data_IF_836117045067
#
_entry.id   IF_836117045067
#
_cell.length_a   1.000
_cell.length_b   1.000
_cell.length_c   1.000
_cell.angle_alpha   90.00
_cell.angle_beta   90.00
_cell.angle_gamma   90.00
#
_symmetry.space_group_name_H-M   'P 1'
#
loop_
_entity.id
_entity.type
_entity.pdbx_description
1 polymer ?
#
# COMPACT_ATOMS: atom_id res chain seq x y z
N UNK A 1 38.56 48.31 -9.19
CA UNK A 1 38.11 49.49 -8.52
C UNK A 1 37.77 48.78 -7.06
N UNK A 2 38.46 50.00 -6.14
CA UNK A 2 38.03 50.19 -4.17
C UNK A 2 38.42 48.35 -4.20
N UNK A 3 39.45 48.11 -3.02
CA UNK A 3 40.16 48.88 -2.26
C UNK A 3 38.98 49.54 -1.08
N UNK A 4 39.26 48.32 0.10
CA UNK A 4 39.25 49.33 1.47
C UNK A 4 39.34 47.87 2.34
N UNK A 5 40.35 46.92 2.94
CA UNK A 5 40.53 46.14 3.78
C UNK A 5 40.89 46.85 5.30
N UNK A 6 39.97 47.02 6.29
CA UNK A 6 40.33 47.55 6.93
C UNK A 6 41.02 46.69 8.13
N UNK A 7 42.37 47.52 8.16
CA UNK A 7 43.51 46.94 9.24
C UNK A 7 43.55 47.04 10.26
N UNK A 8 42.89 46.02 11.08
CA UNK A 8 42.79 45.93 12.43
C UNK A 8 44.31 45.26 13.34
N UNK A 9 45.25 46.04 13.76
CA UNK A 9 46.23 46.11 14.17
C UNK A 9 46.29 45.08 15.28
N UNK A 10 46.43 43.67 14.73
CA UNK A 10 46.92 42.89 15.90
C UNK A 10 48.45 42.63 16.35
N UNK A 11 48.50 43.12 17.61
CA UNK A 11 49.62 43.07 18.38
C UNK A 11 49.69 41.70 18.82
N UNK A 12 50.67 41.24 18.51
CA UNK A 12 51.24 39.94 19.69
C UNK A 12 51.33 40.02 20.64
N UNK A 13 50.45 38.43 21.12
CA UNK A 13 50.30 38.07 22.66
C UNK A 13 49.86 36.50 22.48
N UNK A 14 50.72 35.85 22.55
CA UNK A 14 50.29 34.22 23.04
C UNK A 14 49.15 34.74 24.55
N UNK A 15 48.47 33.61 24.08
CA UNK A 15 47.70 32.23 25.06
C UNK A 15 46.92 31.56 24.40
N UNK A 16 47.46 30.09 24.35
CA UNK A 16 46.67 29.19 23.96
C UNK A 16 45.22 29.25 24.27
N UNK A 17 44.72 28.59 23.23
CA UNK A 17 43.09 27.68 23.31
C UNK A 17 43.39 27.02 22.16
N UNK A 18 42.49 25.69 22.25
CA UNK A 18 42.47 24.99 20.99
C UNK A 18 41.51 25.33 19.99
N UNK A 19 41.57 25.44 18.33
CA UNK A 19 40.80 25.16 17.49
C UNK A 19 40.22 23.92 17.45
N UNK A 20 39.39 23.49 17.90
CA UNK A 20 38.12 22.94 17.79
C UNK A 20 37.10 23.43 16.65
N UNK A 21 37.68 22.75 15.22
CA UNK A 21 37.09 22.63 14.15
C UNK A 21 35.55 22.36 14.38
N UNK A 22 34.91 23.14 15.00
CA UNK A 22 33.71 22.57 14.16
C UNK A 22 32.83 22.68 13.01
N UNK A 23 33.09 21.51 12.31
CA UNK A 23 32.23 21.49 11.25
C UNK A 23 31.03 21.64 11.27
N UNK A 24 30.58 22.88 11.26
CA UNK A 24 28.96 22.64 10.77
C UNK A 24 28.35 21.38 9.54
N UNK A 25 28.21 20.23 10.20
CA UNK A 25 27.68 19.57 8.97
C UNK A 25 26.19 19.73 8.82
N UNK A 26 26.24 20.29 7.98
CA UNK A 26 24.77 20.81 6.40
C UNK A 26 24.10 18.97 7.23
N UNK A 27 23.82 19.80 8.04
CA UNK A 27 22.36 18.12 8.24
C UNK A 27 21.15 18.75 7.08
N UNK A 28 21.72 18.14 5.36
CA UNK A 28 20.34 18.04 4.50
C UNK A 28 19.37 17.34 5.53
N UNK A 29 18.67 18.23 5.68
CA UNK A 29 17.22 16.89 6.27
C UNK A 29 16.89 16.68 4.87
N UNK A 30 16.54 15.25 5.07
CA UNK A 30 15.70 14.45 3.85
C UNK A 30 14.43 15.59 3.56
N UNK A 31 14.35 15.82 2.30
CA UNK A 31 12.71 16.49 2.20
C UNK A 31 11.88 15.63 2.53
N UNK A 32 10.95 15.39 3.56
CA UNK A 32 9.99 14.36 4.20
C UNK A 32 8.67 15.05 3.17
N UNK A 33 8.53 13.92 2.66
CA UNK A 33 6.85 14.01 2.24
C UNK A 33 6.13 14.19 3.39
N UNK A 34 5.23 14.92 3.69
CA UNK A 34 4.51 15.59 4.87
C UNK A 34 3.11 14.46 4.73
N UNK A 35 3.14 13.68 5.43
CA UNK A 35 1.47 12.91 5.42
C UNK A 35 0.15 13.96 5.91
N UNK A 36 -0.64 13.46 5.37
CA UNK A 36 -1.85 14.83 6.50
C UNK A 36 -2.41 13.23 7.39
N UNK A 37 -2.31 12.31 7.80
CA UNK A 37 -2.54 11.49 9.01
C UNK A 37 -1.43 10.36 9.37
N UNK A 38 -0.27 10.77 9.43
CA UNK A 38 1.24 10.20 10.36
C UNK A 38 0.89 8.59 10.49
N UNK A 39 -0.66 8.44 11.29
CA UNK A 39 -0.17 6.89 11.82
C UNK A 39 -1.41 5.99 11.04
N UNK A 40 -1.89 6.47 9.84
CA UNK A 40 -2.43 5.85 8.71
C UNK A 40 -1.53 5.79 7.68
N UNK A 41 -1.06 6.79 7.03
CA UNK A 41 -0.35 6.98 6.14
C UNK A 41 0.47 7.74 5.95
N UNK A 42 1.94 7.21 5.23
CA UNK A 42 3.25 7.91 5.15
C UNK A 42 3.85 7.41 3.41
N UNK A 43 4.33 8.59 3.27
CA UNK A 43 5.23 8.12 2.03
C UNK A 43 6.58 7.77 2.03
N UNK A 44 6.82 6.71 1.42
CA UNK A 44 8.03 5.82 1.35
C UNK A 44 8.69 6.12 0.24
N UNK A 45 10.34 5.67 0.05
CA UNK A 45 10.93 5.35 -1.08
C UNK A 45 11.81 3.77 -1.19
N UNK A 46 11.35 3.19 -2.48
CA UNK A 46 11.57 1.96 -2.33
C UNK A 46 13.07 2.09 -3.03
N UNK A 47 13.98 0.96 -3.45
CA UNK A 47 15.42 0.60 -3.66
C UNK A 47 15.72 1.43 -4.65
N UNK A 48 15.21 1.98 -5.31
CA UNK A 48 14.87 2.01 -6.79
C UNK A 48 15.15 4.21 -6.89
N UNK A 49 14.53 3.97 -5.45
CA UNK A 49 14.32 6.03 -5.43
C UNK A 49 12.84 6.19 -5.83
N UNK A 50 11.59 5.09 -5.93
CA UNK A 50 10.40 5.49 -6.76
C UNK A 50 9.72 5.65 -5.03
N UNK A 51 8.80 6.86 -5.23
CA UNK A 51 8.00 7.07 -3.97
C UNK A 51 6.50 6.01 -4.45
N UNK A 52 6.76 5.90 -3.02
CA UNK A 52 4.61 4.60 -2.76
C UNK A 52 4.73 5.29 -1.39
N UNK A 53 3.09 5.19 -0.90
CA UNK A 53 2.30 5.03 0.07
C UNK A 53 2.60 4.07 0.55
N UNK A 54 2.70 3.65 1.96
CA UNK A 54 2.09 2.81 2.88
C UNK A 54 1.06 3.07 3.74
N UNK A 55 -0.41 1.93 3.73
CA UNK A 55 -1.46 2.30 4.39
C UNK A 55 -1.60 1.47 5.93
N UNK A 56 -1.79 1.51 6.89
CA UNK A 56 -2.21 0.64 7.52
C UNK A 56 -3.45 1.03 8.28
N UNK A 57 -4.18 -0.15 7.95
CA UNK A 57 -5.51 0.45 8.60
C UNK A 57 -5.91 -0.99 9.75
N UNK A 58 -7.45 -0.62 10.21
CA UNK A 58 -8.09 -2.05 11.52
C UNK A 58 -9.08 -1.97 9.95
N UNK A 59 -9.99 -3.21 10.54
CA UNK A 59 -11.26 -3.57 10.25
C UNK A 59 -12.03 -3.82 11.55
N UNK A 60 -13.31 -3.19 11.31
CA UNK A 60 -14.15 -4.19 12.73
C UNK A 60 -14.93 -5.01 12.64
N UNK A 61 -15.02 -5.61 10.88
CA UNK A 61 -15.17 -6.10 10.20
C UNK A 61 -14.64 -7.69 9.76
N UNK A 62 -14.42 -8.65 10.41
CA UNK A 62 -13.46 -9.30 10.55
C UNK A 62 -13.21 -10.18 8.85
N UNK A 63 -14.22 -10.00 8.14
CA UNK A 63 -14.03 -10.82 6.96
C UNK A 63 -14.41 -10.08 5.68
N UNK A 64 -13.84 -8.77 5.81
CA UNK A 64 -14.25 -7.65 4.61
C UNK A 64 -13.93 -6.45 5.20
N UNK A 65 -12.70 -6.18 4.14
CA UNK A 65 -11.99 -4.76 4.31
C UNK A 65 -12.18 -4.16 3.04
N UNK A 66 -13.29 -3.09 2.75
CA UNK A 66 -12.98 -2.07 1.43
C UNK A 66 -12.41 -0.97 1.82
N UNK A 67 -11.05 -0.62 0.83
CA UNK A 67 -10.36 0.52 1.06
C UNK A 67 -10.77 1.22 -0.04
N UNK A 68 -10.62 2.66 0.27
CA UNK A 68 -10.98 3.72 -0.86
C UNK A 68 -10.16 4.93 -0.90
N UNK A 69 -9.02 5.19 -1.78
CA UNK A 69 -8.01 6.45 -1.18
C UNK A 69 -8.48 7.07 -2.69
N UNK A 70 -8.51 8.33 -2.37
CA UNK A 70 -8.52 9.48 -2.92
C UNK A 70 -7.53 10.25 -2.95
N UNK A 71 -7.10 10.64 -4.19
CA UNK A 71 -5.78 11.23 -4.88
C UNK A 71 -6.00 12.60 -5.42
N UNK A 72 -5.23 13.77 -4.99
CA UNK A 72 -4.85 14.92 -5.78
C UNK A 72 -3.61 14.94 -6.70
N UNK A 73 -3.63 15.10 -8.25
CA UNK A 73 -2.48 15.00 -8.84
C UNK A 73 -2.51 16.02 -9.88
N UNK A 74 -0.58 16.45 -9.73
CA UNK A 74 -0.79 17.75 -10.75
C UNK A 74 -0.14 17.31 -12.34
N UNK A 75 -1.21 16.62 -12.54
CA UNK A 75 -0.92 15.72 -13.81
C UNK A 75 -1.64 15.99 -15.08
N UNK A 76 -1.39 16.10 -16.24
CA UNK A 76 -2.43 15.80 -17.53
C UNK A 76 -2.69 14.51 -17.11
N UNK A 77 -4.05 14.20 -16.68
CA UNK A 77 -4.22 12.83 -17.04
C UNK A 77 -5.05 12.58 -18.44
N UNK A 78 -4.57 11.79 -19.03
CA UNK A 78 -5.16 11.77 -21.15
C UNK A 78 -7.04 11.78 -20.37
N UNK A 79 -7.51 12.30 -20.46
CA UNK A 79 -9.13 12.22 -20.26
C UNK A 79 -9.49 12.34 -21.41
N UNK A 80 -9.22 12.77 -22.21
CA UNK A 80 -9.75 13.08 -23.79
C UNK A 80 -8.84 12.48 -24.53
N UNK A 81 -8.33 11.09 -25.20
CA UNK A 81 -8.43 10.22 -25.95
C UNK A 81 -7.98 10.41 -27.16
N UNK A 82 -6.98 11.75 -26.80
CA UNK A 82 -5.86 11.97 -27.56
C UNK A 82 -3.91 11.10 -27.38
N UNK A 83 -4.17 10.10 -27.57
CA UNK A 83 -2.36 9.17 -27.04
C UNK A 83 -1.59 10.39 -27.91
N UNK A 84 -1.20 10.95 -26.62
CA UNK A 84 0.29 11.47 -26.67
C UNK A 84 1.53 10.41 -26.74
N UNK A 85 1.64 9.97 -27.58
CA UNK A 85 2.75 8.79 -27.82
C UNK A 85 4.16 7.97 -26.43
N UNK A 86 2.70 7.22 -26.02
CA UNK A 86 3.74 6.35 -24.99
C UNK A 86 3.26 6.49 -23.66
N UNK A 87 2.62 6.93 -23.08
CA UNK A 87 1.81 6.87 -21.91
C UNK A 87 1.13 5.96 -21.27
N UNK A 88 1.39 4.95 -21.14
CA UNK A 88 0.37 3.51 -20.25
C UNK A 88 -0.17 4.39 -19.21
N UNK A 89 -1.20 4.36 -19.45
CA UNK A 89 -2.98 5.10 -18.48
C UNK A 89 -2.66 4.45 -17.42
N UNK A 90 -1.48 4.46 -16.20
CA UNK A 90 -1.48 4.35 -14.96
C UNK A 90 -1.71 5.12 -14.19
N UNK A 91 -3.23 4.94 -13.57
CA UNK A 91 -3.69 5.92 -12.46
C UNK A 91 -2.90 5.21 -11.03
N UNK A 92 -2.58 4.54 -10.84
CA UNK A 92 -1.92 3.90 -9.15
C UNK A 92 -2.52 2.49 -9.51
N UNK A 93 -2.38 2.04 -8.49
CA UNK A 93 -2.86 0.85 -7.90
C UNK A 93 -2.94 1.04 -6.09
N UNK A 94 -3.25 0.08 -5.69
CA UNK A 94 -3.57 -0.71 -4.05
C UNK A 94 -3.02 -1.76 -4.26
N UNK A 95 -2.30 -2.54 -3.60
CA UNK A 95 -1.43 -3.94 -3.08
C UNK A 95 -1.51 -4.42 -1.78
N UNK A 96 -2.14 -5.34 -1.05
CA UNK A 96 -1.85 -5.76 0.26
C UNK A 96 -0.21 -6.09 0.11
N UNK A 97 0.00 -6.02 1.42
CA UNK A 97 1.10 -6.12 1.77
C UNK A 97 2.27 -7.42 1.86
N UNK A 98 0.92 -7.95 2.92
CA UNK A 98 0.91 -9.35 3.63
C UNK A 98 0.48 -10.57 2.73
N UNK A 99 0.68 -12.07 3.49
CA UNK A 99 0.41 -13.01 2.90
C UNK A 99 -1.53 -12.89 3.02
N UNK A 100 -2.38 -14.25 2.34
CA UNK A 100 -3.37 -14.13 3.53
C UNK A 100 -3.85 -14.98 4.26
N UNK A 101 -2.47 -15.49 4.57
CA UNK A 101 -2.47 -16.48 6.07
C UNK A 101 -2.07 -15.79 7.02
N UNK A 102 -0.78 -14.52 6.15
CA UNK A 102 -0.91 -13.00 7.37
C UNK A 102 -1.83 -12.28 7.99
N UNK A 103 -2.62 -12.21 6.56
CA UNK A 103 -4.14 -11.18 6.65
C UNK A 103 -4.87 -12.09 7.91
N UNK A 104 -5.42 -12.99 7.93
CA UNK A 104 -6.10 -14.16 8.52
C UNK A 104 -5.24 -13.67 10.20
N UNK A 105 -4.03 -14.23 10.17
CA UNK A 105 -3.34 -14.00 11.40
C UNK A 105 -3.49 -12.31 11.52
N UNK A 106 -3.65 -11.21 11.17
CA UNK A 106 -3.35 -9.78 11.39
C UNK A 106 -5.18 -9.83 11.70
N UNK A 107 -5.85 -9.84 11.11
CA UNK A 107 -7.12 -9.63 11.81
C UNK A 107 -7.83 -10.39 13.22
N UNK A 108 -7.30 -11.57 12.90
CA UNK A 108 -7.78 -12.34 14.23
C UNK A 108 -6.85 -11.53 15.58
N UNK A 109 -5.99 -11.22 15.21
CA UNK A 109 -5.03 -10.69 16.43
C UNK A 109 -5.30 -8.70 16.81
N UNK A 110 -6.03 -8.28 15.79
CA UNK A 110 -6.91 -7.20 15.68
C UNK A 110 -5.14 -6.23 15.50
N UNK A 111 -4.22 -6.92 14.38
CA UNK A 111 -2.80 -5.58 13.91
C UNK A 111 -3.77 -5.31 12.72
N UNK A 112 -2.94 -4.05 12.14
CA UNK A 112 -3.23 -3.34 10.91
C UNK A 112 -2.90 -4.15 9.95
N UNK A 113 -3.86 -4.43 8.73
CA UNK A 113 -3.66 -4.56 7.53
C UNK A 113 -3.33 -3.87 6.84
N UNK A 114 -1.38 -3.97 6.26
CA UNK A 114 -0.81 -3.17 5.60
C UNK A 114 -1.37 -3.27 3.62
N UNK A 115 -1.23 -2.08 3.56
CA UNK A 115 -1.11 -1.78 2.31
C UNK A 115 -0.04 -1.34 1.40
N UNK A 116 0.20 -1.17 0.25
CA UNK A 116 1.33 -0.32 -0.55
C UNK A 116 0.14 0.31 -1.64
N UNK A 117 0.39 1.68 -1.73
CA UNK A 117 -0.29 2.55 -2.51
C UNK A 117 1.11 2.63 -3.85
N UNK A 118 0.99 2.67 -4.90
CA UNK A 118 1.91 2.81 -5.95
C UNK A 118 0.85 4.32 -6.57
N UNK A 119 1.58 5.64 -6.73
CA UNK A 119 1.21 6.82 -7.17
C UNK A 119 1.10 6.58 -8.82
N UNK A 120 0.21 6.91 -9.49
CA UNK A 120 0.33 7.41 -10.55
C UNK A 120 1.45 8.04 -11.28
N UNK A 121 1.74 8.38 -12.87
CA UNK A 121 2.82 9.29 -13.04
C UNK A 121 2.74 10.68 -12.38
N UNK A 122 3.54 11.37 -11.97
CA UNK A 122 3.71 12.77 -11.67
C UNK A 122 5.17 13.44 -11.93
N UNK A 123 4.34 14.79 -11.96
CA UNK A 123 5.58 15.71 -12.35
C UNK A 123 6.08 17.33 -11.12
N UNK A 124 7.11 17.05 -11.01
CA UNK A 124 7.35 18.43 -9.55
C UNK A 124 7.23 18.26 -8.56
N UNK A 125 5.51 17.49 -8.36
CA UNK A 125 5.15 17.69 -6.70
C UNK A 125 4.28 16.01 -6.64
N UNK A 126 4.75 15.58 -5.49
CA UNK A 126 4.17 14.46 -5.67
C UNK A 126 2.48 14.09 -5.49
N UNK A 127 1.56 13.36 -5.36
CA UNK A 127 0.33 13.27 -5.27
C UNK A 127 0.00 13.48 -3.61
N UNK A 128 -0.92 13.86 -3.86
CA UNK A 128 -1.85 14.61 -2.21
C UNK A 128 -2.90 13.35 -1.99
N UNK A 129 -2.87 12.83 -0.43
CA UNK A 129 -4.04 12.00 -0.48
C UNK A 129 -5.25 13.37 0.29
N UNK A 130 -5.94 13.02 -0.52
CA UNK A 130 -7.00 13.94 0.27
C UNK A 130 -8.03 13.31 1.10
N UNK A 131 -8.29 11.84 0.66
CA UNK A 131 -9.17 10.89 1.67
C UNK A 131 -8.49 9.43 1.47
N UNK A 132 -9.28 8.82 2.75
CA UNK A 132 -8.69 7.54 2.75
C UNK A 132 -10.39 6.77 3.65
N UNK A 133 -10.92 6.38 2.91
CA UNK A 133 -11.84 5.43 3.52
C UNK A 133 -11.50 4.09 3.65
N UNK A 134 -12.43 3.46 5.11
CA UNK A 134 -12.12 2.07 5.32
C UNK A 134 -13.74 1.76 5.33
N UNK A 135 -14.30 0.75 5.06
CA UNK A 135 -15.96 0.35 5.36
C UNK A 135 -16.51 1.63 5.16
N UNK A 136 -16.67 2.48 4.42
CA UNK A 136 -17.42 4.25 4.15
C UNK A 136 -16.90 4.83 5.63
N UNK A 137 -16.13 4.55 6.31
CA UNK A 137 -15.57 5.43 7.09
C UNK A 137 -14.37 6.18 6.83
N UNK A 138 -14.04 7.53 6.78
CA UNK A 138 -12.99 8.09 6.82
C UNK A 138 -11.96 8.26 7.70
N UNK A 139 -10.89 7.57 7.19
CA UNK A 139 -9.84 7.32 8.51
C UNK A 139 -8.55 8.43 8.19
N UNK A 140 -8.41 9.19 6.82
CA UNK A 140 -7.74 10.13 6.68
C UNK A 140 -7.67 11.04 6.06
N UNK A 141 -8.22 12.41 5.83
CA UNK A 141 -8.44 13.56 4.96
C UNK A 141 -7.14 14.77 5.06
N UNK A 142 -6.68 15.25 3.87
CA UNK A 142 -5.50 16.33 3.80
C UNK A 142 -6.31 16.85 2.41
N UNK A 143 -5.63 18.47 2.45
CA UNK A 143 -5.64 19.24 1.36
C UNK A 143 -5.15 18.53 0.29
N UNK A 144 -6.25 19.11 -1.04
CA UNK A 144 -5.92 18.80 -2.20
C UNK A 144 -4.28 19.60 -2.93
N UNK A 145 -4.12 19.05 -3.82
CA UNK A 145 -2.68 19.84 -4.75
C UNK A 145 -4.30 21.33 -5.09
N UNK A 146 -3.63 22.46 -5.32
CA UNK A 146 -3.88 23.72 -5.50
C UNK A 146 -3.35 23.81 -7.08
N UNK A 147 -4.15 24.49 -8.00
CA UNK A 147 -3.80 25.32 -9.08
C UNK A 147 -2.52 26.38 -8.91
N UNK A 148 -1.58 26.45 -9.96
CA UNK A 148 -0.44 28.07 -10.17
C UNK A 148 0.56 27.41 -10.72
N UNK A 149 1.42 28.05 -11.18
CA UNK A 149 2.41 28.15 -11.57
C UNK A 149 3.09 27.02 -11.89
N UNK A 150 3.26 25.91 -11.44
CA UNK A 150 3.24 23.91 -11.63
C UNK A 150 2.60 23.29 -11.73
N UNK A 151 1.57 23.75 -11.81
CA UNK A 151 0.29 22.75 -11.89
C UNK A 151 -1.16 23.55 -12.53
N UNK A 152 -0.97 23.31 -13.80
CA UNK A 152 -2.21 23.41 -14.80
C UNK A 152 -3.38 23.09 -14.54
N UNK A 153 -2.91 21.23 -14.00
CA UNK A 153 -4.50 20.50 -14.53
C UNK A 153 -4.22 20.02 -13.20
N UNK A 154 -5.39 19.59 -12.30
CA UNK A 154 -6.11 19.31 -11.23
C UNK A 154 -6.51 17.93 -11.50
N UNK A 155 -5.82 16.35 -11.20
CA UNK A 155 -6.76 15.25 -11.49
C UNK A 155 -7.40 15.00 -10.19
N UNK A 156 -8.63 14.33 -9.94
CA UNK A 156 -8.74 13.41 -8.57
C UNK A 156 -8.94 12.13 -9.23
N UNK A 157 -8.43 11.04 -8.69
CA UNK A 157 -8.01 10.01 -9.00
C UNK A 157 -8.67 9.11 -7.35
N UNK A 158 -9.82 8.46 -7.94
CA UNK A 158 -10.18 7.22 -6.59
C UNK A 158 -9.38 6.30 -7.03
N UNK A 159 -8.93 5.31 -6.18
CA UNK A 159 -8.55 3.82 -5.99
C UNK A 159 -9.34 3.03 -5.08
N UNK A 160 -9.71 2.09 -5.58
CA UNK A 160 -10.19 0.89 -4.58
C UNK A 160 -10.16 -0.43 -4.70
N UNK A 161 -10.22 -1.07 -3.46
CA UNK A 161 -9.78 -2.24 -3.09
C UNK A 161 -10.90 -2.84 -2.16
N UNK A 162 -11.08 -4.45 -2.32
CA UNK A 162 -11.82 -4.56 -1.77
C UNK A 162 -10.95 -6.15 -1.07
N UNK A 163 -10.82 -6.46 0.07
CA UNK A 163 -10.24 -7.61 0.72
C UNK A 163 -11.15 -8.26 1.24
N UNK A 164 -11.48 -9.94 1.14
CA UNK A 164 -12.84 -10.52 1.85
C UNK A 164 -11.05 -11.75 2.29
N UNK A 165 -11.84 -11.98 3.31
CA UNK A 165 -10.87 -13.47 4.11
C UNK A 165 -11.87 -14.52 4.41
N UNK A 166 -11.69 -15.69 3.74
CA UNK A 166 -12.41 -16.87 4.26
C UNK A 166 -11.54 -17.25 5.27
N UNK A 167 -12.40 -17.55 6.57
CA UNK A 167 -11.81 -17.74 7.87
C UNK A 167 -11.65 -19.68 7.87
N UNK A 168 -12.09 -20.22 6.92
CA UNK A 168 -11.92 -21.77 6.96
C UNK A 168 -11.10 -22.75 6.22
N UNK A 169 -9.77 -21.85 5.79
CA UNK A 169 -8.54 -22.49 5.72
C UNK A 169 -7.63 -22.91 6.21
N UNK A 170 -7.95 -22.90 7.75
CA UNK A 170 -7.05 -23.85 8.35
C UNK A 170 -6.86 -25.45 8.19
N UNK A 171 -6.45 -25.86 7.42
CA UNK A 171 -6.18 -27.02 6.96
C UNK A 171 -5.81 -27.85 7.92
N UNK A 172 -6.54 -28.79 8.74
CA UNK A 172 -6.10 -29.62 9.78
C UNK A 172 -5.44 -30.81 9.02
N UNK A 173 -4.41 -30.90 8.21
CA UNK A 173 -3.59 -32.22 8.61
C UNK A 173 -3.52 -33.10 9.94
N UNK A 174 -4.59 -33.78 10.59
CA UNK A 174 -4.29 -34.81 10.90
C UNK A 174 -3.76 -35.54 10.65
N UNK A 175 -2.13 -35.97 10.74
CA UNK A 175 -1.13 -36.65 10.79
C UNK A 175 -1.99 -37.99 11.85
N UNK A 176 -2.35 -39.34 11.07
CA UNK A 176 -2.32 -40.29 12.06
C UNK A 176 -0.77 -40.61 13.00
N UNK A 177 -0.69 -40.46 14.10
CA UNK A 177 0.24 -40.75 14.43
C UNK A 177 0.32 -42.52 14.30
N UNK A 178 0.66 -43.50 13.50
CA UNK A 178 1.63 -44.87 13.58
C UNK A 178 1.79 -45.14 14.85
N UNK A 179 1.05 -45.90 15.96
CA UNK A 179 1.27 -46.55 17.06
C UNK A 179 0.99 -48.09 16.72
N UNK A 180 2.43 -49.07 16.72
CA UNK A 180 2.82 -50.15 16.78
C UNK A 180 2.30 -51.06 17.65
N UNK A 181 1.50 -51.07 18.12
CA UNK A 181 1.17 -51.82 19.49
C UNK A 181 -0.55 -52.21 19.61
N UNK A 182 -1.03 -53.20 19.19
CA UNK A 182 -1.86 -53.75 19.42
C UNK A 182 -3.05 -55.04 18.64
N UNK A 183 -2.62 -56.01 19.01
CA UNK A 183 -3.66 -56.75 18.14
C UNK A 183 -4.84 -57.34 18.80
N UNK A 184 -5.58 -57.67 17.27
CA UNK A 184 -6.90 -58.91 17.29
C UNK A 184 -7.90 -58.21 18.12
N UNK A 185 -9.21 -58.27 17.51
CA UNK A 185 -10.40 -58.85 17.21
C UNK A 185 -11.87 -58.11 17.64
N UNK A 186 -12.55 -58.18 16.59
CA UNK A 186 -14.06 -57.59 16.90
C UNK A 186 -14.82 -57.65 15.94
N UNK A 187 -15.24 -57.82 14.75
CA UNK A 187 -16.38 -58.09 13.84
C UNK A 187 -17.35 -56.65 14.18
N UNK A 188 -17.80 -55.98 12.78
CA UNK A 188 -18.73 -55.45 12.44
C UNK A 188 -18.37 -53.67 11.54
N UNK A 189 -18.88 -53.87 10.69
CA UNK A 189 -19.15 -52.86 9.99
C UNK A 189 -18.85 -52.84 8.69
N UNK A 190 -19.14 -53.08 7.60
CA UNK A 190 -19.56 -52.16 6.13
C UNK A 190 -19.87 -51.15 6.31
N UNK A 191 -19.20 -49.97 5.70
CA UNK A 191 -19.44 -48.65 4.85
C UNK A 191 -18.90 -48.70 3.77
N UNK A 192 -19.37 -48.56 2.54
CA UNK A 192 -19.32 -48.68 1.22
C UNK A 192 -18.73 -47.26 0.92
N UNK A 193 -17.71 -47.29 -0.12
CA UNK A 193 -17.13 -46.37 -0.70
C UNK A 193 -17.62 -46.31 -2.25
N UNK A 194 -18.32 -45.48 -2.12
CA UNK A 194 -19.21 -45.06 -3.57
C UNK A 194 -18.37 -44.13 -4.25
N UNK A 195 -17.33 -45.02 -4.88
CA UNK A 195 -16.47 -44.33 -6.45
C UNK A 195 -17.88 -44.29 -7.32
N UNK A 196 -18.37 -42.93 -7.44
CA UNK A 196 -18.95 -43.25 -8.69
C UNK A 196 -18.39 -42.41 -9.52
N UNK A 197 -17.78 -42.83 -11.00
CA UNK A 197 -17.45 -42.10 -12.60
C UNK A 197 -17.96 -43.09 -13.29
N UNK A 198 -18.81 -41.97 -13.83
CA UNK A 198 -18.65 -42.27 -15.21
C UNK A 198 -20.09 -40.94 -16.10
N UNK A 199 -19.73 -39.73 -17.48
CA UNK A 199 -19.83 -39.42 -17.92
C UNK A 199 -21.45 -39.58 -18.35
N UNK A 200 -22.00 -38.55 -18.98
CA UNK A 200 -23.28 -38.42 -19.47
C UNK A 200 -24.00 -37.15 -19.86
N UNK A 201 -23.76 -36.49 -20.89
CA UNK A 201 -24.03 -35.16 -21.82
C UNK A 201 -25.78 -34.46 -21.92
N UNK A 202 -25.79 -33.65 -21.39
CA UNK A 202 -26.95 -33.07 -21.77
C UNK A 202 -26.52 -31.21 -21.98
N UNK A 203 -26.49 -30.58 -22.90
CA UNK A 203 -26.92 -29.14 -23.34
C UNK A 203 -28.12 -28.63 -22.65
N UNK A 204 -27.75 -27.20 -22.14
CA UNK A 204 -29.03 -26.83 -21.69
C UNK A 204 -29.47 -26.07 -22.76
N UNK A 205 -30.80 -26.35 -23.55
CA UNK A 205 -31.49 -25.57 -24.47
C UNK A 205 -32.15 -24.53 -23.67
N UNK A 206 -31.62 -23.59 -24.52
CA UNK A 206 -32.11 -21.85 -24.09
C UNK A 206 -33.92 -21.76 -24.99
N UNK A 207 -35.12 -21.95 -24.00
CA UNK A 207 -36.00 -21.47 -24.98
C UNK A 207 -36.61 -20.19 -24.79
N UNK A 208 -36.76 -19.19 -26.18
CA UNK A 208 -37.52 -17.97 -26.53
C UNK A 208 -37.01 -16.89 -25.78
N UNK A 209 -37.05 -16.07 -26.90
CA UNK A 209 -36.89 -15.34 -28.18
C UNK A 209 -38.63 -14.88 -28.15
N UNK A 210 -38.85 -13.76 -28.83
CA UNK A 210 -39.78 -12.85 -29.08
C UNK A 210 -39.92 -11.69 -28.30
N UNK A 211 -39.89 -10.75 -27.62
CA UNK A 211 -40.30 -9.83 -29.21
C UNK A 211 -39.28 -8.40 -29.45
#
# INVERSE_FOLDING_TARGET
MCLELVLVKVSRLLLLHGCILASRGMIVSPQRYSSPCPDTFQYRLDQNGELYGTIGVYSLDQNVVKLNVELSVGNHVDVRGIPFFNSQNFNGRIEVSNSREQISDDIHHRRPIRYKLFFPRWENIPPRITMIMVNDQVVCSGPPLQLGDWINVLSRINLQHSLTVNPLAVGNTFVPVNDPTSGNSGKGGNFFLQTGNTSGGKTPTNPFLFV
#
